data_IF_372059406686
#
_entry.id   IF_372059406686
#
_cell.length_a   1.000
_cell.length_b   1.000
_cell.length_c   1.000
_cell.angle_alpha   90.00
_cell.angle_beta   90.00
_cell.angle_gamma   90.00
#
_symmetry.space_group_name_H-M   'P 1'
#
loop_
_entity.id
_entity.type
_entity.pdbx_description
1 polymer ?
#
# COMPACT_ATOMS: atom_id res chain seq x y z
N UNK A 1 -19.64 -5.23 13.36
CA UNK A 1 -20.02 -6.72 13.07
C UNK A 1 -21.19 -6.58 12.06
N UNK A 2 -22.23 -5.74 11.33
CA UNK A 2 -23.07 -5.16 10.16
C UNK A 2 -22.40 -4.73 9.25
N UNK A 3 -21.24 -3.98 9.98
CA UNK A 3 -20.51 -3.22 8.26
C UNK A 3 -19.66 -3.98 7.56
N UNK A 4 -19.13 -4.99 8.70
CA UNK A 4 -18.26 -6.20 7.89
C UNK A 4 -18.39 -7.14 7.61
N UNK A 5 -19.97 -7.79 7.97
CA UNK A 5 -20.79 -8.64 7.22
C UNK A 5 -20.82 -7.61 5.58
N UNK A 6 -21.71 -6.47 5.27
CA UNK A 6 -21.58 -5.99 4.67
C UNK A 6 -20.42 -5.88 3.72
N UNK A 7 -19.53 -5.16 3.63
CA UNK A 7 -18.71 -5.13 2.80
C UNK A 7 -18.10 -6.55 2.13
N UNK A 8 -17.51 -7.74 3.47
CA UNK A 8 -17.42 -9.24 3.17
C UNK A 8 -18.35 -9.71 2.43
N UNK A 9 -19.50 -9.43 2.59
CA UNK A 9 -20.96 -10.45 1.27
C UNK A 9 -21.38 -9.62 0.64
N UNK A 10 -21.30 -8.06 0.10
CA UNK A 10 -21.31 -7.82 -1.28
C UNK A 10 -20.23 -7.27 -1.77
N UNK A 11 -19.35 -6.47 -1.20
CA UNK A 11 -18.50 -5.73 -1.77
C UNK A 11 -17.16 -6.73 -2.90
N UNK A 12 -16.80 -7.58 -2.24
CA UNK A 12 -15.95 -8.83 -2.63
C UNK A 12 -16.77 -9.47 -3.62
N UNK A 13 -17.67 -10.06 -3.31
CA UNK A 13 -18.64 -10.76 -4.33
C UNK A 13 -19.02 -10.55 -5.44
N UNK A 14 -19.34 -9.35 -5.50
CA UNK A 14 -19.74 -8.48 -6.91
C UNK A 14 -18.82 -8.02 -7.36
N UNK A 15 -17.39 -7.66 -6.87
CA UNK A 15 -16.34 -6.80 -7.48
C UNK A 15 -15.50 -8.54 -8.09
N UNK A 16 -15.48 -9.58 -7.47
CA UNK A 16 -15.43 -10.51 -8.74
C UNK A 16 -15.86 -11.11 -9.54
N UNK A 17 -17.31 -10.96 -9.21
CA UNK A 17 -18.16 -11.47 -9.98
C UNK A 17 -18.28 -10.58 -11.44
N UNK A 18 -17.99 -9.34 -11.31
CA UNK A 18 -17.64 -8.24 -12.60
C UNK A 18 -16.55 -8.03 -13.26
N UNK A 19 -15.54 -8.77 -11.93
CA UNK A 19 -14.25 -9.46 -12.99
C UNK A 19 -14.36 -10.26 -14.18
N UNK A 20 -15.17 -11.13 -13.31
CA UNK A 20 -15.20 -12.66 -13.90
C UNK A 20 -16.53 -12.54 -15.10
N UNK A 21 -17.68 -11.89 -15.05
CA UNK A 21 -18.32 -10.84 -16.38
C UNK A 21 -17.99 -10.32 -17.74
N UNK A 22 -16.59 -9.24 -16.97
CA UNK A 22 -15.88 -8.64 -17.98
C UNK A 22 -14.72 -9.76 -18.51
N UNK A 23 -14.29 -10.53 -17.98
CA UNK A 23 -13.51 -11.08 -18.71
C UNK A 23 -14.51 -12.03 -19.92
N UNK A 24 -15.75 -12.94 -19.03
CA UNK A 24 -16.44 -13.47 -20.35
C UNK A 24 -16.67 -13.01 -21.62
N UNK A 25 -16.85 -11.40 -21.41
CA UNK A 25 -17.34 -10.29 -22.28
C UNK A 25 -15.97 -9.95 -23.37
N UNK A 26 -15.00 -10.13 -23.04
CA UNK A 26 -13.60 -9.61 -23.36
C UNK A 26 -13.76 -8.13 -23.21
N UNK A 27 -14.25 -7.43 -22.85
CA UNK A 27 -14.24 -5.48 -22.42
C UNK A 27 -12.81 -5.65 -21.04
N UNK A 28 -12.72 -6.69 -20.68
CA UNK A 28 -11.16 -6.37 -19.67
C UNK A 28 -10.40 -4.98 -20.07
N UNK A 29 -10.14 -4.14 -19.51
CA UNK A 29 -9.49 -3.15 -19.79
C UNK A 29 -7.79 -3.90 -19.47
N UNK A 30 -7.84 -4.99 -19.08
CA UNK A 30 -5.90 -5.58 -18.66
C UNK A 30 -5.99 -7.08 -19.35
N UNK A 31 -4.48 -7.19 -19.89
CA UNK A 31 -4.81 -8.21 -21.35
C UNK A 31 -4.76 -9.33 -20.32
N UNK A 32 -5.03 -9.86 -19.16
CA UNK A 32 -5.24 -10.92 -18.15
C UNK A 32 -5.89 -10.52 -17.05
N UNK A 33 -6.60 -11.71 -16.15
CA UNK A 33 -7.20 -11.72 -14.98
C UNK A 33 -5.71 -11.49 -14.43
N UNK A 34 -4.47 -12.21 -14.44
CA UNK A 34 -3.42 -12.21 -13.51
C UNK A 34 -3.23 -10.81 -13.05
N UNK A 35 -3.44 -9.87 -14.49
CA UNK A 35 -2.93 -8.47 -14.48
C UNK A 35 -4.07 -7.63 -13.55
N UNK A 36 -5.25 -8.04 -13.22
CA UNK A 36 -6.49 -7.56 -12.92
C UNK A 36 -6.24 -7.67 -11.26
N UNK A 37 -5.82 -9.00 -10.81
CA UNK A 37 -5.35 -9.27 -9.35
C UNK A 37 -4.46 -8.96 -9.37
N UNK A 38 -3.38 -8.44 -9.78
CA UNK A 38 -1.83 -8.03 -9.54
C UNK A 38 -2.39 -6.98 -8.71
N UNK A 39 -3.26 -6.68 -7.98
CA UNK A 39 -2.71 -5.49 -6.67
C UNK A 39 -3.06 -5.92 -5.61
N UNK A 40 -3.88 -6.89 -5.82
CA UNK A 40 -4.25 -7.50 -4.46
C UNK A 40 -2.98 -8.51 -3.92
N UNK A 41 -2.03 -8.85 -4.41
CA UNK A 41 -0.78 -9.55 -4.33
C UNK A 41 -0.06 -8.49 -3.44
N UNK A 42 0.29 -6.93 -3.39
CA UNK A 42 1.11 -6.52 -2.26
C UNK A 42 0.35 -5.90 -1.19
N UNK A 43 -0.62 -5.83 -1.05
CA UNK A 43 -1.65 -6.03 -0.07
C UNK A 43 -1.48 -7.25 0.94
N UNK A 44 -2.32 -8.62 0.45
CA UNK A 44 -2.08 -9.33 0.83
C UNK A 44 -0.58 -9.88 1.34
N UNK A 45 0.86 -9.65 0.57
CA UNK A 45 1.68 -9.89 0.77
C UNK A 45 1.96 -8.68 2.82
N UNK A 46 2.09 -7.66 2.33
CA UNK A 46 1.98 -6.79 3.80
C UNK A 46 1.06 -7.64 4.81
N UNK A 47 -0.09 -7.78 4.77
CA UNK A 47 -1.08 -8.21 6.11
C UNK A 47 -0.30 -9.92 6.73
N UNK A 48 0.05 -10.07 5.37
CA UNK A 48 1.09 -11.34 6.35
C UNK A 48 1.81 -11.68 6.54
N UNK A 49 2.69 -10.42 5.97
CA UNK A 49 4.27 -10.28 6.75
C UNK A 49 3.83 -9.52 8.13
N UNK A 50 3.13 -8.40 7.95
CA UNK A 50 2.70 -8.03 9.35
C UNK A 50 1.90 -8.41 10.34
N UNK A 51 1.65 -9.60 9.91
CA UNK A 51 0.80 -10.21 10.80
C UNK A 51 1.86 -11.46 11.36
N UNK A 52 2.47 -11.91 10.88
CA UNK A 52 3.85 -12.76 11.01
C UNK A 52 4.37 -11.92 11.95
N UNK A 53 4.75 -11.03 11.82
CA UNK A 53 5.28 -10.07 12.95
C UNK A 53 4.86 -9.74 13.86
N UNK A 54 3.50 -9.88 14.47
CA UNK A 54 2.84 -9.31 15.67
C UNK A 54 3.35 -10.78 16.22
N UNK A 55 2.91 -11.93 15.77
CA UNK A 55 2.72 -13.22 16.14
C UNK A 55 3.74 -13.38 16.37
N UNK A 56 5.37 -13.45 16.20
CA UNK A 56 6.55 -13.70 16.41
C UNK A 56 7.48 -12.73 16.82
N UNK A 57 6.72 -12.06 16.98
CA UNK A 57 7.55 -10.45 17.65
C UNK A 57 8.30 -11.15 19.02
N UNK A 58 9.12 -11.13 19.46
CA UNK A 58 9.89 -11.67 21.21
C UNK A 58 9.76 -10.91 22.17
N UNK A 59 9.21 -9.16 21.33
CA UNK A 59 9.45 -7.81 22.86
C UNK A 59 7.79 -7.86 22.59
N UNK A 60 6.96 -8.50 22.17
CA UNK A 60 5.72 -8.06 22.26
C UNK A 60 5.37 -6.56 21.90
N UNK A 61 5.89 -5.95 20.60
CA UNK A 61 6.02 -4.77 20.11
C UNK A 61 4.37 -4.18 20.22
N UNK A 62 3.03 -5.06 20.17
CA UNK A 62 2.07 -4.65 20.64
C UNK A 62 1.55 -4.25 21.96
N UNK A 63 2.34 -4.79 22.95
CA UNK A 63 2.20 -4.21 24.31
C UNK A 63 2.80 -3.03 24.58
N UNK A 64 4.19 -2.65 24.07
CA UNK A 64 5.39 -1.91 24.01
C UNK A 64 4.89 -0.87 23.61
N UNK A 65 4.50 -1.09 22.24
CA UNK A 65 4.29 0.49 21.26
C UNK A 65 3.15 0.03 20.37
N UNK A 66 2.32 -0.32 20.07
CA UNK A 66 1.13 -0.80 19.39
C UNK A 66 0.82 0.57 18.59
N UNK A 67 0.79 1.80 19.04
CA UNK A 67 0.78 3.06 17.89
C UNK A 67 1.99 3.24 17.08
N UNK A 68 2.82 2.63 16.75
CA UNK A 68 4.12 3.02 16.11
C UNK A 68 3.97 1.94 15.11
N UNK A 69 3.46 0.66 15.57
CA UNK A 69 3.45 -0.59 14.76
C UNK A 69 2.22 -0.23 14.10
N UNK A 70 1.13 -0.08 14.38
CA UNK A 70 -0.04 0.22 13.23
C UNK A 70 0.16 1.63 12.85
N UNK A 71 0.89 2.31 13.16
CA UNK A 71 0.82 3.79 12.13
C UNK A 71 1.77 3.31 10.81
N UNK A 72 3.37 2.27 11.21
CA UNK A 72 3.88 1.50 10.20
C UNK A 72 3.14 1.15 9.15
N UNK A 73 2.53 0.36 9.95
CA UNK A 73 1.54 -0.27 8.90
C UNK A 73 0.51 0.42 7.87
N UNK A 74 -0.21 1.12 8.80
CA UNK A 74 -0.96 1.81 8.36
C UNK A 74 0.20 2.69 6.82
N UNK A 75 1.06 3.60 6.95
CA UNK A 75 1.61 4.32 6.49
C UNK A 75 2.12 3.32 4.72
N UNK A 76 2.57 1.91 4.71
CA UNK A 76 2.86 1.05 4.02
C UNK A 76 1.91 0.75 3.15
N UNK A 77 0.51 0.41 4.23
CA UNK A 77 -0.36 -0.12 3.18
C UNK A 77 -0.85 1.75 2.41
N UNK A 78 -1.35 2.59 2.95
CA UNK A 78 -1.48 3.56 2.37
C UNK A 78 -0.52 4.06 0.98
N UNK A 79 0.57 3.72 1.32
CA UNK A 79 1.99 3.87 -0.05
C UNK A 79 1.23 2.99 -1.50
N UNK A 80 0.73 1.83 -0.54
CA UNK A 80 0.39 0.52 -1.63
C UNK A 80 -0.57 1.08 -2.56
N UNK A 81 -1.49 1.85 -1.88
CA UNK A 81 -2.99 1.70 -2.52
C UNK A 81 -2.99 3.24 -2.76
N UNK A 82 -2.03 4.13 -2.96
CA UNK A 82 -1.72 5.11 -3.75
C UNK A 82 -1.38 4.60 -4.91
N UNK A 83 -0.49 3.74 -5.17
CA UNK A 83 -0.15 3.66 -6.23
C UNK A 83 -1.04 2.73 -6.90
N UNK A 84 -1.80 2.11 -6.19
CA UNK A 84 -2.88 1.28 -7.00
C UNK A 84 -3.97 2.34 -7.83
N UNK A 85 -4.51 3.01 -6.57
CA UNK A 85 -4.92 3.92 -7.41
C UNK A 85 -4.74 4.73 -8.94
N UNK A 86 -3.52 5.37 -8.42
CA UNK A 86 -3.04 6.25 -9.80
C UNK A 86 -2.92 5.55 -11.00
N UNK A 87 -2.53 4.13 -10.86
CA UNK A 87 -2.10 3.08 -12.03
C UNK A 87 -3.62 2.81 -12.45
N UNK A 88 -4.74 2.47 -11.90
CA UNK A 88 -5.94 2.24 -12.17
C UNK A 88 -6.40 3.33 -12.89
N UNK A 89 -6.31 4.60 -12.61
CA UNK A 89 -6.97 6.18 -13.06
C UNK A 89 -5.81 6.48 -14.80
N UNK A 90 -4.36 6.32 -14.56
CA UNK A 90 -4.02 6.15 -15.50
C UNK A 90 -3.90 4.86 -16.49
N UNK A 91 -4.52 3.96 -16.26
CA UNK A 91 -4.65 2.69 -16.99
C UNK A 91 -2.52 1.99 -17.18
N UNK A 92 -2.59 2.28 -16.14
CA UNK A 92 -0.94 1.89 -16.56
C UNK A 92 -0.67 1.01 -15.53
N UNK A 93 0.68 0.10 -15.97
CA UNK A 93 0.88 -1.41 -15.12
C UNK A 93 1.05 -0.80 -13.37
N UNK A 94 0.40 -1.75 -12.47
CA UNK A 94 0.90 -1.65 -11.28
C UNK A 94 2.41 -2.61 -11.31
N UNK A 95 3.26 -1.67 -10.70
CA UNK A 95 4.63 -2.44 -10.22
C UNK A 95 4.00 -3.32 -8.75
N UNK A 96 4.09 -4.48 -8.81
CA UNK A 96 4.19 -5.34 -7.55
C UNK A 96 4.87 -5.19 -6.43
N UNK A 97 6.02 -4.59 -6.98
CA UNK A 97 7.26 -4.71 -5.80
C UNK A 97 7.33 -3.15 -5.46
N UNK A 98 7.07 -2.68 -4.42
CA UNK A 98 6.84 -1.37 -3.79
C UNK A 98 8.57 -1.61 -3.25
N UNK A 99 9.73 -1.13 -3.54
CA UNK A 99 11.13 -0.58 -2.91
C UNK A 99 10.77 -0.95 -1.15
N UNK A 100 9.87 -0.65 -0.71
CA UNK A 100 9.74 -0.49 0.61
C UNK A 100 9.15 -1.66 1.67
N UNK A 101 8.95 -2.90 0.56
CA UNK A 101 8.91 -4.07 1.05
C UNK A 101 10.58 -5.01 1.23
N UNK A 102 11.53 -4.44 0.49
CA UNK A 102 12.67 -4.61 1.35
C UNK A 102 13.11 -3.92 2.41
N UNK A 103 13.13 -3.09 2.71
CA UNK A 103 13.38 -2.46 4.53
C UNK A 103 12.80 -3.21 5.48
N UNK A 104 11.21 -3.25 5.51
CA UNK A 104 10.22 -4.29 6.10
C UNK A 104 10.92 -6.18 5.85
N UNK A 105 11.34 -6.45 5.24
CA UNK A 105 11.94 -7.88 5.12
C UNK A 105 13.12 -7.74 5.72
N UNK A 106 14.07 -6.78 5.42
CA UNK A 106 15.17 -6.73 6.21
C UNK A 106 14.66 -7.01 7.97
N UNK A 107 13.94 -5.77 8.15
CA UNK A 107 13.71 -5.76 9.20
C UNK A 107 13.09 -7.21 10.52
N UNK A 108 12.34 -8.03 9.33
CA UNK A 108 12.32 -9.28 9.83
C UNK A 108 13.00 -10.43 10.29
N UNK A 109 13.95 -10.43 9.06
CA UNK A 109 15.35 -11.50 8.63
C UNK A 109 15.64 -11.18 10.45
N UNK A 110 16.29 -9.52 10.58
CA UNK A 110 17.15 -9.00 11.67
C UNK A 110 16.69 -9.69 13.02
N UNK A 111 15.26 -9.61 13.21
CA UNK A 111 14.44 -10.14 14.51
C UNK A 111 14.41 -11.38 14.54
N UNK A 112 14.25 -12.39 13.78
CA UNK A 112 14.61 -14.07 13.70
C UNK A 112 15.70 -13.99 14.15
N UNK A 113 16.63 -13.16 13.16
CA UNK A 113 18.14 -13.84 13.58
C UNK A 113 19.13 -13.34 15.11
N UNK A 114 18.29 -12.17 15.71
CA UNK A 114 18.89 -11.86 16.71
C UNK A 114 17.56 -11.58 18.14
N UNK A 115 16.72 -12.94 18.33
CA UNK A 115 15.56 -12.52 19.33
C UNK A 115 16.47 -11.84 20.45
N UNK A 116 17.84 -11.54 20.81
CA UNK A 116 18.19 -11.23 22.50
C UNK A 116 17.99 -9.87 22.41
N UNK A 117 17.61 -8.62 21.88
CA UNK A 117 17.59 -7.47 22.12
C UNK A 117 16.02 -6.84 21.83
N UNK A 118 15.65 -6.83 22.64
CA UNK A 118 14.24 -6.22 22.92
C UNK A 118 14.26 -4.46 22.92
N UNK A 119 15.07 -4.04 23.31
CA UNK A 119 15.15 -2.49 22.67
C UNK A 119 15.59 -2.09 21.07
N UNK A 120 16.29 -3.19 20.89
CA UNK A 120 16.84 -2.92 19.09
C UNK A 120 14.67 -3.20 18.61
N UNK A 121 14.66 -3.59 18.50
CA UNK A 121 13.14 -3.66 17.96
C UNK A 121 12.16 -2.88 17.55
N UNK A 122 12.29 -1.95 18.57
CA UNK A 122 11.43 -0.49 18.57
C UNK A 122 12.07 0.29 18.07
N UNK A 123 13.56 0.84 17.87
CA UNK A 123 14.61 1.51 17.59
C UNK A 123 14.25 1.24 15.92
N UNK A 124 14.55 -0.15 15.79
CA UNK A 124 14.03 -0.61 14.16
C UNK A 124 12.61 -0.12 13.58
N UNK A 125 11.71 -0.46 14.43
CA UNK A 125 10.13 -0.34 14.42
C UNK A 125 9.85 1.15 13.68
N UNK A 126 10.89 2.38 14.89
CA UNK A 126 10.44 3.66 14.42
C UNK A 126 11.68 4.07 13.45
N UNK A 127 12.62 3.65 13.08
CA UNK A 127 13.21 4.32 11.81
C UNK A 127 12.57 3.57 10.63
N UNK A 128 12.09 2.74 10.47
CA UNK A 128 11.24 2.16 9.09
C UNK A 128 10.14 2.81 9.23
N UNK A 129 9.72 3.62 10.28
CA UNK A 129 8.56 4.38 10.41
C UNK A 129 8.73 5.95 9.32
N UNK A 130 9.79 6.12 9.88
CA UNK A 130 10.15 7.66 9.36
C UNK A 130 10.40 7.38 8.23
N UNK A 131 11.18 6.43 7.63
CA UNK A 131 11.36 5.94 6.30
C UNK A 131 10.26 5.50 5.57
N UNK A 132 9.40 5.43 6.21
CA UNK A 132 8.28 4.75 5.30
C UNK A 132 7.34 6.48 4.68
N UNK A 133 7.11 6.76 6.06
CA UNK A 133 6.80 8.46 5.63
C UNK A 133 7.08 8.99 4.65
N UNK A 134 8.78 9.36 4.68
CA UNK A 134 9.83 9.93 3.68
C UNK A 134 9.35 9.42 2.38
N UNK A 135 9.39 8.43 2.06
CA UNK A 135 9.04 7.38 1.08
C UNK A 135 7.87 7.60 0.40
N UNK A 136 6.52 7.54 1.22
CA UNK A 136 4.93 8.13 1.37
C UNK A 136 4.84 9.76 0.54
N UNK A 137 5.88 10.48 1.26
CA UNK A 137 5.52 12.05 1.11
C UNK A 137 6.06 12.34 -0.29
N UNK A 138 7.29 11.35 -0.50
CA UNK A 138 8.08 12.10 -1.54
C UNK A 138 7.84 11.95 -2.92
N UNK A 139 7.06 10.11 -2.75
CA UNK A 139 6.12 9.53 -4.11
C UNK A 139 4.54 10.53 -4.20
N UNK A 140 4.24 10.82 -2.89
CA UNK A 140 2.92 11.57 -3.34
C UNK A 140 3.34 13.36 -4.03
N UNK A 141 4.78 13.74 -3.68
CA UNK A 141 4.91 14.70 -4.46
C UNK A 141 5.64 15.19 -5.70
N UNK A 142 5.95 13.88 -6.14
CA UNK A 142 6.39 13.24 -7.71
C UNK A 142 5.25 12.79 -8.25
N UNK A 143 4.24 12.51 -7.94
CA UNK A 143 2.76 12.07 -8.74
C UNK A 143 2.34 13.04 -8.86
N UNK A 144 1.92 14.12 -7.92
CA UNK A 144 1.58 15.12 -7.90
C UNK A 144 1.97 16.18 -9.30
N UNK A 145 3.34 16.49 -9.03
CA UNK A 145 4.40 16.83 -10.12
C UNK A 145 3.81 16.46 -11.45
N UNK A 146 3.65 15.07 -11.62
CA UNK A 146 4.25 14.82 -13.02
C UNK A 146 2.72 14.79 -13.83
N UNK A 147 1.71 14.73 -12.44
CA UNK A 147 -0.12 14.85 -13.17
C UNK A 147 0.08 16.66 -13.53
N UNK A 148 0.07 17.39 -12.46
CA UNK A 148 0.42 18.83 -13.03
C UNK A 148 1.03 19.25 -14.21
N UNK A 149 2.25 18.40 -14.53
CA UNK A 149 3.20 18.58 -15.18
C UNK A 149 2.11 17.93 -17.03
N UNK A 150 1.54 17.00 -16.67
CA UNK A 150 0.93 15.97 -18.12
C UNK A 150 -0.43 17.34 -17.99
N UNK A 151 -1.35 17.44 -17.22
CA UNK A 151 -2.21 18.22 -17.24
C UNK A 151 -2.10 19.52 -18.10
N UNK A 152 -0.88 20.07 -17.40
CA UNK A 152 -0.22 21.70 -17.68
C UNK A 152 -1.29 22.58 -16.51
N UNK A 153 -1.64 22.11 -15.51
CA UNK A 153 -2.23 22.95 -14.68
C UNK A 153 -1.55 22.79 -13.30
N UNK A 154 -1.33 24.19 -13.14
CA UNK A 154 -0.39 24.18 -11.63
C UNK A 154 -1.35 23.89 -10.30
N UNK A 155 -0.46 23.02 -9.63
CA UNK A 155 -1.92 22.31 -8.28
C UNK A 155 -1.80 23.06 -7.58
N UNK A 156 -1.52 24.32 -7.07
CA UNK A 156 -1.69 24.87 -6.38
C UNK A 156 -2.23 26.48 -7.05
N UNK A 157 -2.36 26.47 -8.37
CA UNK A 157 -3.10 27.75 -8.97
C UNK A 157 -4.47 27.15 -9.39
N UNK A 158 -5.36 28.02 -9.25
CA UNK A 158 -6.85 27.90 -9.35
C UNK A 158 -7.41 28.88 -10.69
N UNK A 159 -6.07 29.95 -10.74
CA UNK A 159 -6.55 30.61 -11.90
C UNK A 159 -6.74 30.00 -13.56
N UNK A 160 -7.96 30.52 -14.05
CA UNK A 160 -8.51 30.33 -15.25
C UNK A 160 -7.90 30.83 -16.32
N UNK A 161 -6.87 30.33 -17.11
CA UNK A 161 -5.99 31.32 -18.53
C UNK A 161 -7.71 32.01 -18.92
N UNK A 162 -7.73 33.52 -18.14
CA UNK A 162 -8.74 34.18 -19.25
C UNK A 162 -7.41 34.72 -20.10
N UNK A 163 -7.73 34.24 -21.12
CA UNK A 163 -7.36 34.86 -22.56
C UNK A 163 -9.09 35.00 -23.44
N UNK A 164 -9.26 36.72 -23.05
CA UNK A 164 -9.43 37.15 -24.37
C UNK A 164 -8.86 36.89 -25.64
#
# INVERSE_FOLDING_TARGET
MLIYGGTFGMSLPVSLYNIYCAYKKGELKQTSIWEAMRPLIPILLLFLSTTVWAIYSPTNILYNDSRVFYWLVGTVFSNIACRLIVCQMSSTRCEVFNWLFYPIGLALLFIFTCPHQSSTEVVIAWALLILSILAHVHYGVCVVQQMCKHFRIYCFSLKKDGKD
#
